data_IF_492745768934
#
_entry.id   IF_492745768934
#
_cell.length_a   1.000
_cell.length_b   1.000
_cell.length_c   1.000
_cell.angle_alpha   90.00
_cell.angle_beta   90.00
_cell.angle_gamma   90.00
#
_symmetry.space_group_name_H-M   'P 1'
#
loop_
_entity.id
_entity.type
_entity.pdbx_description
1 polymer ?
#
# COMPACT_ATOMS: atom_id res chain seq x y z
N UNK A 1 10.42 11.09 -4.54
CA UNK A 1 9.90 9.22 -3.87
C UNK A 1 11.18 9.27 -3.43
N UNK A 2 12.54 9.05 -3.32
CA UNK A 2 13.52 8.39 -3.19
C UNK A 2 13.61 9.05 -1.34
N UNK A 3 13.47 10.46 -0.79
CA UNK A 3 13.56 11.01 0.35
C UNK A 3 12.15 10.44 1.40
N UNK A 4 10.84 9.83 0.25
CA UNK A 4 9.91 9.88 1.31
C UNK A 4 10.49 8.23 2.08
N UNK A 5 11.31 7.43 0.75
CA UNK A 5 11.15 5.65 1.11
C UNK A 5 12.26 5.87 2.32
N UNK A 6 13.11 6.83 2.54
CA UNK A 6 14.19 6.59 3.45
C UNK A 6 13.24 6.88 5.01
N UNK A 7 12.40 8.02 4.61
CA UNK A 7 11.61 8.27 6.23
C UNK A 7 10.77 7.18 6.70
N UNK A 8 10.14 6.63 5.59
CA UNK A 8 9.18 5.49 5.82
C UNK A 8 10.08 4.15 6.43
N UNK A 9 11.17 4.04 5.96
CA UNK A 9 11.85 2.66 6.31
C UNK A 9 12.62 2.76 8.10
N UNK A 10 12.77 4.25 7.90
CA UNK A 10 13.28 4.37 9.39
C UNK A 10 11.76 4.02 10.46
N UNK A 11 10.87 5.08 9.87
CA UNK A 11 9.80 5.16 11.20
C UNK A 11 9.35 3.71 11.16
N UNK A 12 9.38 2.75 9.98
CA UNK A 12 9.08 1.59 10.06
C UNK A 12 9.95 0.59 11.19
N UNK A 13 10.85 1.19 11.15
CA UNK A 13 12.06 -0.02 11.98
C UNK A 13 12.37 1.01 13.55
N UNK A 14 11.89 2.41 13.58
CA UNK A 14 11.93 2.84 14.46
C UNK A 14 11.03 3.10 15.72
N UNK A 15 9.51 2.80 15.02
CA UNK A 15 8.63 2.90 15.72
C UNK A 15 7.67 1.19 15.83
N UNK A 16 7.68 0.89 16.73
CA UNK A 16 7.27 -0.94 16.71
C UNK A 16 5.57 -0.72 15.62
N UNK A 17 5.93 -1.09 14.60
CA UNK A 17 4.39 -1.12 13.74
C UNK A 17 3.60 -2.10 13.90
N UNK A 18 2.45 -2.36 13.63
CA UNK A 18 1.48 -3.34 13.80
C UNK A 18 0.71 -2.94 12.79
N UNK A 19 -0.40 -4.04 12.05
CA UNK A 19 -0.68 -4.18 10.57
C UNK A 19 -2.17 -3.69 11.69
N UNK A 20 -2.92 -2.54 10.58
CA UNK A 20 -3.56 -2.24 10.66
C UNK A 20 -5.42 -3.60 11.04
N UNK A 21 -5.80 -3.82 12.00
CA UNK A 21 -6.81 -4.47 12.28
C UNK A 21 -7.90 -4.34 11.10
N UNK A 22 -9.01 -5.46 10.52
CA UNK A 22 -9.51 -5.26 9.35
C UNK A 22 -10.94 -4.28 9.59
N UNK A 23 -10.84 -4.56 11.19
CA UNK A 23 -11.85 -3.36 11.68
C UNK A 23 -11.63 -2.36 11.10
N UNK A 24 -10.64 -1.90 11.46
CA UNK A 24 -9.95 -0.45 11.07
C UNK A 24 -9.65 0.28 9.49
N UNK A 25 -9.55 -1.36 9.31
CA UNK A 25 -9.33 -1.01 7.36
C UNK A 25 -10.78 -0.66 6.99
N UNK A 26 -11.72 -0.81 7.37
CA UNK A 26 -12.97 -0.88 6.72
C UNK A 26 -13.57 0.13 7.63
N UNK A 27 -12.93 0.58 8.23
CA UNK A 27 -13.15 1.98 9.06
C UNK A 27 -12.63 2.92 8.27
N UNK A 28 -11.42 2.75 7.81
CA UNK A 28 -10.67 4.27 6.91
C UNK A 28 -11.98 3.75 5.44
N UNK A 29 -11.51 2.92 5.24
CA UNK A 29 -12.22 2.49 3.54
C UNK A 29 -14.06 3.46 3.59
N UNK A 30 -14.26 3.07 4.49
CA UNK A 30 -16.14 3.49 4.32
C UNK A 30 -16.14 4.95 4.88
N UNK A 31 -14.74 5.57 5.26
CA UNK A 31 -15.01 6.83 5.94
C UNK A 31 -14.28 8.23 4.97
N UNK A 32 -13.87 7.82 4.28
CA UNK A 32 -13.45 8.52 3.02
C UNK A 32 -13.37 7.86 1.42
N UNK A 33 -14.97 8.20 0.94
CA UNK A 33 -15.50 8.16 0.08
C UNK A 33 -15.53 8.87 -1.35
N UNK A 34 -14.57 10.19 -0.95
CA UNK A 34 -14.29 10.52 -2.58
C UNK A 34 -12.98 10.56 -2.74
N UNK A 35 -12.46 10.50 -4.11
CA UNK A 35 -10.31 10.65 -3.86
C UNK A 35 -9.65 11.76 -3.13
N UNK A 36 -10.65 12.61 -3.50
CA UNK A 36 -9.81 14.15 -2.99
C UNK A 36 -9.72 13.79 -1.27
N UNK A 37 -10.33 13.23 -0.38
CA UNK A 37 -10.33 12.97 1.14
C UNK A 37 -9.15 11.85 0.97
N UNK A 38 -9.52 10.69 0.09
CA UNK A 38 -8.35 10.01 0.09
C UNK A 38 -6.75 10.47 -0.16
N UNK A 39 -6.64 11.59 -0.71
CA UNK A 39 -5.66 12.27 -1.21
C UNK A 39 -5.24 13.22 -0.34
N UNK A 40 -6.22 13.83 0.59
CA UNK A 40 -5.86 14.70 1.67
C UNK A 40 -5.54 13.64 3.11
N UNK A 41 -6.25 12.49 3.42
CA UNK A 41 -5.62 11.92 4.03
C UNK A 41 -4.56 11.44 3.81
N UNK A 42 -3.79 10.49 3.23
CA UNK A 42 -2.64 10.52 2.29
C UNK A 42 -1.27 11.49 3.08
N UNK A 43 -1.77 12.61 2.39
CA UNK A 43 -0.94 13.89 2.67
C UNK A 43 -0.94 14.31 4.09
N UNK A 44 -1.45 13.88 5.22
CA UNK A 44 -1.64 14.03 6.36
C UNK A 44 -0.63 12.90 7.22
N UNK A 45 -0.91 11.70 6.55
CA UNK A 45 -0.09 10.74 7.47
C UNK A 45 1.47 10.53 6.63
N UNK A 46 1.55 10.85 5.06
CA UNK A 46 3.09 11.44 4.95
C UNK A 46 3.81 12.57 5.51
N UNK A 47 2.86 13.26 5.73
CA UNK A 47 3.49 14.46 6.50
C UNK A 47 4.10 13.90 7.60
N UNK A 48 2.99 13.37 8.77
CA UNK A 48 2.92 12.74 9.97
C UNK A 48 4.57 12.01 9.98
N UNK A 49 4.58 10.80 8.54
CA UNK A 49 5.80 10.28 8.84
C UNK A 49 6.98 10.39 9.04
N UNK A 50 6.74 11.71 7.61
CA UNK A 50 8.40 12.61 8.17
C UNK A 50 8.53 13.49 9.41
N UNK A 51 7.34 13.65 10.42
CA UNK A 51 8.13 14.39 11.45
C UNK A 51 8.35 13.25 12.31
N UNK A 52 7.56 12.17 12.78
CA UNK A 52 7.69 10.24 13.52
C UNK A 52 9.03 10.02 13.15
N UNK A 53 9.97 10.29 11.63
CA UNK A 53 11.23 9.91 11.45
C UNK A 53 12.13 10.41 12.10
N UNK A 54 11.57 11.95 12.71
CA UNK A 54 12.75 13.22 13.25
C UNK A 54 12.71 12.59 14.38
N UNK A 55 11.46 13.00 15.28
CA UNK A 55 11.26 12.72 16.62
C UNK A 55 10.75 11.71 17.49
N UNK A 56 10.47 10.49 16.49
CA UNK A 56 9.53 9.54 17.54
C UNK A 56 8.37 9.69 17.85
N UNK A 57 7.78 8.99 18.69
CA UNK A 57 6.99 9.22 19.31
C UNK A 57 5.85 7.66 20.27
N UNK A 58 5.22 8.49 21.27
CA UNK A 58 4.69 7.31 21.67
C UNK A 58 4.18 6.53 20.79
N UNK A 59 4.05 4.94 20.80
CA UNK A 59 3.24 4.14 19.55
C UNK A 59 1.89 4.27 20.10
N UNK A 60 1.61 4.16 20.82
CA UNK A 60 0.64 4.09 21.82
C UNK A 60 -0.30 5.08 21.62
N UNK A 61 0.41 6.23 21.31
CA UNK A 61 -0.61 7.86 21.81
C UNK A 61 -1.85 7.38 20.21
N UNK A 62 -2.48 8.24 20.20
CA UNK A 62 -3.77 8.46 19.65
C UNK A 62 -3.60 9.27 18.46
N UNK A 63 -3.32 9.25 17.43
CA UNK A 63 -3.10 9.64 15.68
C UNK A 63 -3.93 11.12 15.79
N UNK A 64 -4.82 11.19 16.79
CA UNK A 64 -5.89 12.26 16.73
C UNK A 64 -5.21 13.31 17.39
N UNK A 65 -5.05 12.91 18.14
CA UNK A 65 -4.07 13.46 19.33
C UNK A 65 -2.58 14.10 19.07
N UNK A 66 -2.10 13.21 18.62
CA UNK A 66 -0.91 13.84 18.24
C UNK A 66 -0.78 14.74 16.85
N UNK A 67 -1.68 15.00 15.73
CA UNK A 67 -1.92 16.06 15.08
C UNK A 67 -2.68 17.20 15.89
N UNK A 68 -3.49 16.82 16.42
CA UNK A 68 -4.20 18.16 17.08
C UNK A 68 -2.77 18.88 18.09
N UNK A 69 -2.54 17.92 19.16
CA UNK A 69 -1.79 18.62 20.11
C UNK A 69 -0.37 18.97 20.01
N UNK A 70 0.16 18.05 19.03
CA UNK A 70 1.73 18.01 18.62
C UNK A 70 1.94 18.58 17.76
N UNK A 71 1.47 18.18 16.79
CA UNK A 71 1.77 19.34 15.40
C UNK A 71 0.47 20.26 14.99
N UNK A 72 -0.06 20.35 15.71
CA UNK A 72 -1.06 21.99 15.49
C UNK A 72 -1.99 22.29 14.43
N UNK A 73 -2.09 21.00 14.19
CA UNK A 73 -3.22 21.08 12.73
C UNK A 73 -4.77 20.91 13.13
N UNK A 74 -5.42 21.18 14.37
CA UNK A 74 -6.50 21.11 14.42
C UNK A 74 -7.66 22.15 13.73
N UNK A 75 -7.38 23.05 13.45
CA UNK A 75 -8.01 23.58 12.29
C UNK A 75 -8.04 23.32 10.92
N UNK A 76 -6.94 22.70 10.37
CA UNK A 76 -5.94 21.89 9.24
C UNK A 76 -6.87 20.76 8.62
N UNK A 77 -7.38 19.64 9.46
CA UNK A 77 -7.92 18.70 9.08
C UNK A 77 -9.52 18.69 8.79
N UNK A 78 -10.13 18.18 7.79
CA UNK A 78 -11.45 17.93 8.10
C UNK A 78 -11.67 16.78 8.64
N UNK A 79 -13.04 17.09 9.38
CA UNK A 79 -13.62 16.13 10.40
C UNK A 79 -13.49 14.56 10.19
N UNK A 80 -14.33 14.45 8.86
CA UNK A 80 -14.29 13.17 8.12
C UNK A 80 -13.05 12.50 8.21
N UNK A 81 -11.60 13.30 8.05
CA UNK A 81 -10.52 12.36 8.19
C UNK A 81 -9.91 12.09 9.50
N UNK A 82 -10.19 13.06 10.57
CA UNK A 82 -10.22 13.20 11.74
C UNK A 82 -10.79 11.69 12.62
N UNK A 83 -12.59 11.47 12.03
CA UNK A 83 -12.77 10.25 12.28
C UNK A 83 -12.61 9.30 11.52
N UNK A 84 -11.90 9.15 10.53
CA UNK A 84 -11.45 8.27 10.14
C UNK A 84 -10.19 7.37 10.86
N UNK A 85 -9.30 8.47 11.11
CA UNK A 85 -8.33 8.14 11.94
C UNK A 85 -8.68 8.32 13.45
N UNK A 86 -9.83 8.06 14.00
CA UNK A 86 -9.82 7.97 15.18
C UNK A 86 -9.96 6.98 15.96
N UNK A 87 -9.48 5.50 15.55
CA UNK A 87 -8.92 4.55 16.27
C UNK A 87 -7.57 4.32 15.76
N UNK A 88 -6.96 5.06 14.83
CA UNK A 88 -5.65 4.90 14.80
C UNK A 88 -4.38 5.24 16.08
N UNK A 89 -3.47 4.94 16.05
CA UNK A 89 -2.59 5.21 16.77
C UNK A 89 -1.36 5.28 16.24
N UNK A 90 -0.34 5.80 16.65
CA UNK A 90 1.34 6.45 16.03
C UNK A 90 1.86 4.76 15.46
N UNK A 91 1.94 3.60 16.41
CA UNK A 91 2.28 2.52 15.45
C UNK A 91 1.39 1.88 14.75
N UNK A 92 0.71 2.16 13.97
CA UNK A 92 -0.31 1.93 12.91
C UNK A 92 -0.19 2.96 11.56
N UNK A 93 0.45 4.00 11.81
CA UNK A 93 0.85 5.16 10.80
C UNK A 93 1.42 4.39 9.38
N UNK A 94 2.51 3.21 9.13
CA UNK A 94 3.07 3.02 8.20
C UNK A 94 1.90 1.98 7.53
N UNK A 95 1.12 1.18 7.73
CA UNK A 95 0.07 0.46 7.41
C UNK A 95 -0.94 1.47 7.36
N UNK A 96 -0.90 2.65 7.87
CA UNK A 96 -2.36 3.59 7.16
C UNK A 96 -1.81 4.08 5.74
N UNK A 97 -0.58 4.26 5.88
CA UNK A 97 -0.24 4.64 4.60
C UNK A 97 -0.07 3.79 3.14
N UNK A 98 0.41 2.35 3.78
CA UNK A 98 -0.13 1.54 2.60
C UNK A 98 -1.40 1.25 2.53
N UNK A 99 -2.45 1.86 3.10
CA UNK A 99 -3.84 1.50 2.66
C UNK A 99 -4.07 2.54 1.83
N UNK A 100 -3.90 4.29 2.47
CA UNK A 100 -4.62 4.84 2.13
C UNK A 100 -3.94 5.41 0.67
N UNK A 101 -2.94 4.47 0.53
CA UNK A 101 -2.01 4.66 -1.19
C UNK A 101 -2.79 3.70 -2.13
N UNK A 102 -2.63 2.59 -1.57
CA UNK A 102 -3.56 1.62 -2.02
C UNK A 102 -5.08 1.87 -2.61
N UNK A 103 -5.73 2.30 -1.66
CA UNK A 103 -7.30 3.26 -2.00
C UNK A 103 -7.34 4.11 -2.78
N UNK A 104 -6.50 5.23 -2.65
CA UNK A 104 -5.77 6.50 -3.74
C UNK A 104 -5.55 5.42 -5.69
N UNK A 105 -5.33 4.97 -5.58
CA UNK A 105 -4.90 4.05 -6.76
C UNK A 105 -6.03 3.02 -7.31
N UNK A 106 -6.45 2.68 -6.00
CA UNK A 106 -7.91 2.07 -6.54
C UNK A 106 -9.10 2.92 -6.82
N UNK A 107 -9.31 3.81 -6.29
CA UNK A 107 -9.87 5.14 -6.73
C UNK A 107 -9.68 5.93 -7.97
N UNK A 108 -8.20 5.97 -8.17
CA UNK A 108 -7.81 6.32 -9.33
C UNK A 108 -8.57 5.38 -11.10
N UNK A 109 -8.37 3.94 -10.81
CA UNK A 109 -8.49 3.04 -11.82
C UNK A 109 -10.81 3.53 -11.55
N UNK A 110 -10.87 3.11 -10.63
CA UNK A 110 -12.45 3.22 -10.70
C UNK A 110 -13.03 4.70 -11.45
N UNK A 111 -11.74 6.03 -11.57
CA UNK A 111 -12.11 6.96 -11.96
C UNK A 111 -11.63 7.19 -13.35
N UNK A 112 -11.18 5.93 -14.00
CA UNK A 112 -10.60 5.86 -15.21
C UNK A 112 -9.33 6.38 -15.20
N UNK A 113 -8.13 6.63 -14.78
CA UNK A 113 -7.57 7.01 -14.90
C UNK A 113 -6.53 6.20 -14.64
N UNK A 114 -4.81 6.38 -14.81
CA UNK A 114 -3.44 5.41 -15.04
C UNK A 114 -3.00 5.89 -13.72
N UNK A 115 -2.67 4.80 -12.41
CA UNK A 115 -1.87 5.09 -10.95
C UNK A 115 -0.61 5.10 -11.04
N UNK A 116 -0.37 4.16 -12.09
CA UNK A 116 1.08 4.21 -12.70
C UNK A 116 1.55 4.54 -14.04
N UNK A 117 1.05 5.52 -14.60
CA UNK A 117 1.73 6.33 -15.47
C UNK A 117 3.33 7.02 -16.34
N UNK A 118 3.80 7.16 -15.05
CA UNK A 118 4.92 8.01 -14.34
C UNK A 118 6.27 6.57 -14.30
N UNK A 119 5.64 5.24 -14.12
CA UNK A 119 6.81 3.89 -13.97
C UNK A 119 8.03 3.60 -15.43
N UNK A 120 8.36 3.09 -15.00
CA UNK A 120 9.56 2.05 -16.60
C UNK A 120 8.71 1.61 -17.46
N UNK A 121 8.47 1.09 -18.63
CA UNK A 121 7.81 0.43 -19.54
C UNK A 121 7.65 -0.83 -19.36
N UNK A 122 9.20 -1.53 -19.04
CA UNK A 122 9.52 -2.58 -19.00
C UNK A 122 8.90 -2.99 -17.32
N UNK A 123 8.08 -2.75 -16.77
CA UNK A 123 7.21 -3.01 -15.67
C UNK A 123 5.57 -2.95 -15.90
N UNK A 124 5.23 -2.30 -17.25
CA UNK A 124 3.99 -2.37 -17.89
C UNK A 124 3.41 -3.19 -18.86
N UNK A 125 4.27 -4.69 -18.92
CA UNK A 125 3.76 -5.64 -20.06
C UNK A 125 2.56 -6.00 -19.16
N UNK A 126 1.99 -6.59 -20.15
CA UNK A 126 0.43 -6.78 -20.43
C UNK A 126 0.67 -8.56 -19.97
N UNK A 127 -0.94 -8.50 -19.02
CA UNK A 127 -0.88 -10.09 -18.88
C UNK A 127 -1.26 -10.80 -19.74
N UNK A 128 -0.59 -11.92 -19.73
CA UNK A 128 -1.34 -13.25 -20.91
C UNK A 128 -2.73 -13.93 -20.38
N UNK A 129 -3.19 -13.81 -21.35
CA UNK A 129 -5.01 -14.65 -20.80
C UNK A 129 -4.49 -15.97 -19.94
N UNK A 130 -3.44 -16.79 -20.27
CA UNK A 130 -3.15 -17.99 -18.59
C UNK A 130 -2.72 -17.42 -17.99
N UNK A 131 -2.17 -16.03 -17.42
CA UNK A 131 -1.40 -15.62 -16.24
C UNK A 131 -2.72 -14.95 -15.64
N UNK A 132 -3.84 -14.67 -16.39
CA UNK A 132 -5.29 -13.87 -16.13
C UNK A 132 -6.17 -15.27 -15.42
N UNK A 133 -6.21 -16.15 -15.62
CA UNK A 133 -6.31 -17.40 -15.23
C UNK A 133 -6.28 -18.17 -13.88
N UNK A 134 -5.20 -17.95 -14.27
CA UNK A 134 -4.01 -18.35 -12.87
C UNK A 134 -4.48 -17.60 -11.92
N UNK A 135 -4.15 -16.06 -11.94
CA UNK A 135 -4.51 -15.12 -10.92
C UNK A 135 -5.83 -14.99 -10.61
N UNK A 136 -6.58 -15.65 -11.18
CA UNK A 136 -8.46 -15.81 -11.25
C UNK A 136 -8.45 -16.71 -9.92
N UNK A 137 -7.96 -17.88 -10.52
CA UNK A 137 -7.80 -18.86 -9.59
C UNK A 137 -7.51 -18.98 -8.40
N UNK A 138 -5.97 -18.11 -8.11
CA UNK A 138 -5.80 -17.63 -6.99
C UNK A 138 -6.18 -16.79 -5.96
N UNK A 139 -6.51 -15.76 -6.37
CA UNK A 139 -7.59 -14.35 -5.83
C UNK A 139 -9.39 -15.37 -5.44
N UNK A 140 -9.42 -16.55 -5.69
CA UNK A 140 -10.77 -17.08 -5.73
C UNK A 140 -10.74 -17.67 -3.93
N UNK A 141 -9.83 -18.18 -3.66
CA UNK A 141 -9.18 -19.34 -2.43
C UNK A 141 -8.91 -18.81 -1.22
N UNK A 142 -8.27 -17.27 -1.31
CA UNK A 142 -7.47 -17.07 -0.02
C UNK A 142 -7.77 -15.40 0.19
N UNK A 143 -7.43 -14.75 1.03
CA UNK A 143 -7.31 -13.46 1.97
C UNK A 143 -5.70 -12.75 1.19
N UNK A 144 -6.31 -12.06 0.21
CA UNK A 144 -4.91 -11.85 -0.23
C UNK A 144 -4.73 -10.03 0.00
N UNK A 145 -5.49 -9.72 0.76
CA UNK A 145 -4.94 -7.94 1.50
C UNK A 145 -3.96 -7.40 1.66
N UNK A 146 -2.94 -8.74 2.46
CA UNK A 146 -1.59 -8.13 2.95
C UNK A 146 -0.81 -7.89 1.60
N UNK A 147 -0.95 -9.32 0.79
CA UNK A 147 0.25 -9.17 -0.47
C UNK A 147 -0.35 -7.95 -1.12
N UNK A 148 -1.28 -7.98 -1.60
CA UNK A 148 -1.50 -6.78 -2.22
C UNK A 148 -1.64 -5.15 -1.68
N UNK A 149 -1.63 -5.20 -0.37
CA UNK A 149 -1.15 -4.17 0.38
C UNK A 149 0.99 -4.12 -0.47
N UNK A 150 1.17 -4.92 0.09
CA UNK A 150 2.90 -5.19 0.01
C UNK A 150 3.47 -4.96 -1.08
N UNK A 151 2.50 -5.18 -2.77
CA UNK A 151 2.72 -5.19 -3.93
C UNK A 151 2.91 -4.00 -4.05
N UNK A 152 1.79 -3.19 -3.77
CA UNK A 152 1.59 -1.78 -4.09
C UNK A 152 2.53 -1.05 -3.50
N UNK A 153 3.21 -1.11 -2.02
CA UNK A 153 4.06 -0.26 -1.44
C UNK A 153 5.26 -0.87 -1.89
N UNK A 154 5.73 -1.83 -2.88
CA UNK A 154 6.73 -2.27 -3.61
C UNK A 154 6.79 -1.39 -4.93
N UNK A 155 5.69 -1.62 -5.34
CA UNK A 155 5.58 -0.60 -6.32
C UNK A 155 6.16 0.92 -5.86
N UNK A 156 5.23 1.30 -5.09
CA UNK A 156 5.70 2.93 -4.63
C UNK A 156 6.53 3.63 -4.45
N UNK A 157 7.49 2.21 -3.17
CA UNK A 157 8.88 2.48 -2.61
C UNK A 157 9.87 2.03 -3.19
N UNK A 158 9.85 1.15 -4.22
CA UNK A 158 11.30 0.83 -5.06
C UNK A 158 11.07 1.13 -6.52
N UNK A 159 10.09 0.41 -7.16
CA UNK A 159 9.66 0.72 -8.86
C UNK A 159 9.42 2.28 -8.93
N UNK A 160 9.25 2.88 -8.39
CA UNK A 160 8.78 4.29 -8.08
C UNK A 160 9.85 4.82 -8.64
N UNK A 161 11.59 4.29 -7.86
CA UNK A 161 12.20 5.00 -8.43
C UNK A 161 13.23 5.21 -9.64
N UNK A 162 13.76 6.54 -9.47
CA UNK A 162 14.53 6.18 -11.21
C UNK A 162 15.61 5.15 -10.64
N UNK A 163 15.68 4.64 -12.16
CA UNK A 163 16.98 3.55 -12.10
C UNK A 163 16.19 2.33 -11.35
N UNK A 164 15.05 1.92 -11.16
CA UNK A 164 14.75 1.09 -10.66
C UNK A 164 14.80 -0.58 -11.40
N UNK A 165 15.02 -0.06 -12.32
CA UNK A 165 15.69 -1.65 -13.48
C UNK A 165 17.05 -1.63 -13.51
N UNK A 166 17.63 -0.90 -12.25
CA UNK A 166 19.23 -1.34 -11.91
C UNK A 166 19.11 -1.86 -11.03
N UNK A 167 18.45 -1.99 -10.08
CA UNK A 167 18.30 -2.56 -8.60
C UNK A 167 17.01 -3.77 -8.33
N UNK A 168 16.11 -3.46 -9.55
CA UNK A 168 14.76 -5.17 -9.48
C UNK A 168 14.63 -5.51 -11.55
N UNK A 169 15.32 -6.59 -11.53
CA UNK A 169 15.23 -6.72 -12.80
C UNK A 169 13.84 -7.16 -13.25
N UNK A 170 13.22 -6.65 -14.39
CA UNK A 170 11.87 -7.01 -14.88
C UNK A 170 11.51 -8.53 -15.32
N UNK A 171 12.38 -9.21 -15.35
CA UNK A 171 12.55 -10.67 -16.08
C UNK A 171 12.31 -11.14 -14.79
N UNK A 172 12.75 -10.97 -13.05
CA UNK A 172 12.63 -11.89 -12.30
C UNK A 172 11.29 -12.50 -11.74
N UNK A 173 11.12 -13.47 -11.22
CA UNK A 173 9.24 -13.89 -10.53
C UNK A 173 9.09 -12.71 -10.04
N UNK A 174 7.69 -12.60 -10.21
CA UNK A 174 7.37 -11.44 -9.27
C UNK A 174 7.51 -11.77 -7.53
N UNK A 175 6.84 -12.83 -7.30
CA UNK A 175 6.91 -13.54 -6.01
C UNK A 175 7.94 -13.62 -5.59
N UNK A 176 8.95 -13.78 -6.00
CA UNK A 176 10.32 -14.12 -5.45
C UNK A 176 10.45 -12.75 -4.89
N UNK A 177 11.19 -11.81 -5.79
CA UNK A 177 11.02 -10.51 -6.31
C UNK A 177 10.27 -9.38 -4.51
N UNK A 178 8.93 -9.41 -4.54
CA UNK A 178 7.86 -9.51 -3.87
C UNK A 178 7.93 -10.27 -2.06
N UNK A 179 8.67 -10.97 -2.26
CA UNK A 179 8.57 -11.97 -1.11
C UNK A 179 10.37 -11.36 -0.53
N UNK A 180 11.15 -11.42 -1.53
CA UNK A 180 13.07 -10.75 -0.76
C UNK A 180 12.23 -9.72 -0.09
N UNK A 181 11.79 -8.60 -0.65
CA UNK A 181 11.20 -7.25 -0.17
C UNK A 181 10.62 -7.55 0.94
N UNK A 182 9.73 -8.60 1.57
CA UNK A 182 8.70 -8.45 2.32
C UNK A 182 10.00 -9.12 3.61
N UNK A 183 10.44 -9.99 3.42
CA UNK A 183 11.67 -10.63 3.83
C UNK A 183 12.47 -9.49 4.60
N UNK A 184 13.00 -8.91 3.81
CA UNK A 184 14.01 -7.14 4.24
C UNK A 184 13.37 -6.53 5.18
N UNK A 185 12.31 -6.56 5.41
CA UNK A 185 10.97 -5.82 6.35
C UNK A 185 10.67 -6.52 7.53
N UNK A 186 11.31 -8.05 7.20
CA UNK A 186 10.58 -8.63 8.82
C UNK A 186 8.86 -9.45 8.43
N UNK A 187 8.57 -9.12 7.46
CA UNK A 187 7.36 -9.52 7.43
C UNK A 187 7.15 -10.74 6.52
N UNK A 188 6.44 -11.81 7.16
CA UNK A 188 6.18 -13.12 6.89
C UNK A 188 5.15 -13.23 5.53
N UNK A 189 5.54 -13.48 4.31
CA UNK A 189 4.52 -13.98 3.40
C UNK A 189 3.62 -15.06 3.69
N UNK A 190 2.74 -14.84 3.58
CA UNK A 190 1.69 -15.35 3.71
C UNK A 190 1.85 -17.27 3.06
N UNK A 191 1.74 -17.89 3.94
CA UNK A 191 1.51 -19.21 3.25
C UNK A 191 0.95 -19.43 2.36
N UNK A 192 -0.87 -19.14 1.81
CA UNK A 192 -1.19 -19.40 1.01
C UNK A 192 -0.78 -18.56 -0.55
N UNK A 193 0.39 -17.51 -0.49
CA UNK A 193 0.80 -16.97 -1.06
C UNK A 193 2.35 -18.32 -2.11
N UNK A 194 2.71 -18.50 -0.52
CA UNK A 194 3.96 -19.03 -0.98
C UNK A 194 3.67 -20.48 -1.78
N UNK A 195 2.50 -20.77 -1.41
CA UNK A 195 2.03 -22.29 -2.27
C UNK A 195 1.38 -22.27 -3.37
N UNK A 196 0.51 -20.68 -3.45
CA UNK A 196 -0.30 -20.88 -4.92
C UNK A 196 -0.27 -19.59 -5.47
N UNK A 197 0.56 -18.93 -5.66
CA UNK A 197 0.74 -17.67 -6.44
C UNK A 197 1.61 -18.21 -7.69
N UNK A 198 1.19 -17.37 -8.91
CA UNK A 198 1.47 -18.40 -10.06
C UNK A 198 2.85 -18.08 -10.53
N UNK A 199 3.90 -18.73 -10.63
CA UNK A 199 5.52 -18.86 -10.66
C UNK A 199 5.81 -18.15 -12.27
N UNK A 200 4.73 -18.64 -13.25
CA UNK A 200 4.81 -17.99 -14.31
C UNK A 200 4.97 -16.20 -14.77
N UNK A 201 4.41 -15.56 -13.83
CA UNK A 201 3.98 -14.21 -13.59
C UNK A 201 5.76 -13.57 -13.40
N UNK A 202 6.10 -12.61 -14.37
CA UNK A 202 7.02 -11.78 -14.20
C UNK A 202 6.69 -10.27 -13.25
N UNK A 203 8.09 -10.03 -12.93
CA UNK A 203 8.21 -8.51 -12.53
C UNK A 203 7.65 -7.54 -13.48
N UNK A 204 7.74 -7.77 -14.69
CA UNK A 204 7.44 -7.02 -16.02
C UNK A 204 6.16 -6.73 -15.91
N UNK A 205 5.38 -7.65 -15.41
CA UNK A 205 3.93 -7.41 -15.12
C UNK A 205 3.19 -6.98 -13.97
N UNK A 206 4.18 -6.44 -13.36
CA UNK A 206 3.73 -6.13 -11.47
C UNK A 206 2.53 -5.21 -11.97
N UNK A 207 2.72 -4.32 -12.09
CA UNK A 207 1.57 -2.86 -12.40
C UNK A 207 0.39 -3.85 -13.03
N UNK A 208 -0.15 -4.27 -14.33
CA UNK A 208 -1.16 -5.38 -15.02
C UNK A 208 -1.59 -6.17 -13.65
N UNK A 209 -0.73 -6.89 -12.71
CA UNK A 209 -1.02 -7.79 -12.10
C UNK A 209 -1.73 -7.18 -10.97
N UNK A 210 -1.25 -6.20 -10.38
CA UNK A 210 -1.75 -5.47 -9.19
C UNK A 210 -2.98 -4.81 -9.73
N UNK A 211 -3.60 -4.16 -10.60
CA UNK A 211 -4.59 -3.58 -11.45
C UNK A 211 -5.60 -4.76 -11.70
N UNK A 212 -5.51 -5.78 -12.13
CA UNK A 212 -5.80 -7.01 -12.27
C UNK A 212 -6.65 -7.70 -11.48
N UNK A 213 -5.77 -8.03 -10.34
CA UNK A 213 -6.36 -8.31 -8.96
C UNK A 213 -7.16 -7.43 -8.36
N UNK A 214 -6.69 -5.82 -8.18
CA UNK A 214 -8.13 -4.85 -7.61
C UNK A 214 -9.09 -5.24 -8.39
N UNK A 215 -9.25 -4.81 -9.55
CA UNK A 215 -10.79 -4.84 -10.53
C UNK A 215 -11.51 -6.47 -10.10
N UNK A 216 -10.45 -7.34 -10.39
CA UNK A 216 -11.22 -8.71 -10.51
C UNK A 216 -11.79 -8.83 -8.71
N UNK A 217 -11.18 -8.22 -7.76
CA UNK A 217 -11.80 -8.51 -6.29
C UNK A 217 -13.24 -7.39 -5.87
N UNK A 218 -13.25 -6.47 -6.64
CA UNK A 218 -13.96 -5.73 -7.16
C UNK A 218 -15.35 -6.11 -7.65
N UNK A 219 -15.11 -7.20 -8.62
CA UNK A 219 -16.34 -7.65 -9.58
C UNK A 219 -17.02 -8.76 -8.63
N UNK A 220 -16.04 -9.57 -7.42
CA UNK A 220 -16.58 -10.73 -6.74
C UNK A 220 -17.46 -10.28 -5.74
N UNK A 221 -16.97 -9.00 -4.93
CA UNK A 221 -17.52 -8.15 -3.65
C UNK A 221 -19.03 -7.62 -4.16
N UNK A 222 -19.30 -7.69 -5.75
CA UNK A 222 -20.25 -6.84 -6.31
C UNK A 222 -21.38 -7.85 -6.93
N UNK A 223 -20.80 -9.10 -6.68
CA UNK A 223 -21.58 -10.43 -7.40
C UNK A 223 -22.30 -11.18 -6.15
#
# INVERSE_FOLDING_TARGET
>A
MIYFSVLYDFTALFLYQTALSRLIWNSVSRQLDSYSEVCEALKIVELLLGYLSMTGGDPKMKLVIYLQEILKMDQNINQHILKAFGKCQLRHCVCLWQVLSSLRSEKMLQLKREPFSGYPAEYQVPLTEENKTELKRFMSRGNMDQWLLEMHEFLLLRLGRLRATEDYNPSWSLKEAVSAYMDHKEVEVPTYVKENFPENVQLSQIIETWKYTITAKQELMNE
#
